data_IF_538652708678
#
_entry.id   IF_538652708678
#
_cell.length_a   1.000
_cell.length_b   1.000
_cell.length_c   1.000
_cell.angle_alpha   90.00
_cell.angle_beta   90.00
_cell.angle_gamma   90.00
#
_symmetry.space_group_name_H-M   'P 1'
#
loop_
_entity.id
_entity.type
_entity.pdbx_description
1 polymer ?
#
# COMPACT_ATOMS: atom_id res chain seq x y z
N UNK A 1 8.26 30.34 29.99
CA UNK A 1 9.65 30.35 29.70
C UNK A 1 9.91 29.09 28.77
N UNK A 2 9.81 29.65 27.56
CA UNK A 2 9.82 27.94 26.44
C UNK A 2 11.58 27.87 26.06
N UNK A 3 11.99 27.10 26.17
CA UNK A 3 12.82 26.71 24.78
C UNK A 3 14.03 26.27 25.81
N UNK A 4 14.40 24.77 25.68
CA UNK A 4 15.09 23.60 24.97
C UNK A 4 16.02 22.67 26.20
N UNK A 5 15.21 21.63 25.64
CA UNK A 5 16.55 20.32 25.55
C UNK A 5 15.46 19.02 24.93
N UNK A 6 15.22 18.90 23.53
CA UNK A 6 14.93 17.78 23.32
C UNK A 6 16.02 16.88 23.81
N UNK A 7 16.52 14.99 24.15
CA UNK A 7 16.61 13.79 23.98
C UNK A 7 16.37 12.91 24.51
N UNK A 8 16.21 11.65 24.51
CA UNK A 8 16.15 10.17 24.99
C UNK A 8 15.16 10.05 25.78
N UNK A 9 14.08 9.29 25.30
CA UNK A 9 14.15 7.64 25.37
C UNK A 9 13.15 7.19 24.54
N UNK A 10 13.23 7.10 23.26
CA UNK A 10 12.96 6.37 21.80
C UNK A 10 13.00 5.13 21.63
N UNK A 11 13.45 4.45 22.90
CA UNK A 11 13.33 2.46 22.60
C UNK A 11 12.84 1.86 24.23
N UNK A 12 11.84 1.84 24.00
CA UNK A 12 11.13 0.31 25.75
C UNK A 12 10.37 -0.04 24.73
N UNK A 13 9.19 0.04 24.13
CA UNK A 13 8.00 -1.14 23.83
C UNK A 13 8.09 -0.68 22.41
N UNK A 14 8.77 -1.44 21.89
CA UNK A 14 8.08 -1.90 19.92
C UNK A 14 7.38 -2.39 20.23
N UNK A 15 6.19 -2.39 20.44
CA UNK A 15 4.80 -3.19 20.00
C UNK A 15 4.92 -3.81 18.93
N UNK A 16 5.47 -5.16 18.78
CA UNK A 16 5.75 -5.66 16.99
C UNK A 16 3.79 -6.15 16.95
N UNK A 17 3.34 -5.19 16.26
CA UNK A 17 1.69 -5.60 15.85
C UNK A 17 2.12 -6.98 14.60
N UNK A 18 0.80 -8.09 14.71
CA UNK A 18 1.25 -9.05 14.07
C UNK A 18 1.22 -8.58 12.39
N UNK A 19 1.02 -9.69 11.56
CA UNK A 19 1.44 -8.98 9.90
C UNK A 19 -0.52 -9.71 10.30
N UNK A 20 -0.91 -8.92 9.22
CA UNK A 20 -2.26 -8.59 8.89
C UNK A 20 -2.90 -9.89 8.19
N UNK A 21 -4.00 -10.57 8.67
CA UNK A 21 -4.46 -12.05 8.44
C UNK A 21 -4.97 -11.39 6.80
N UNK A 22 -5.78 -12.81 5.85
CA UNK A 22 -6.18 -12.52 4.38
C UNK A 22 -7.26 -11.55 4.53
N UNK A 23 -8.24 -11.84 5.87
CA UNK A 23 -9.49 -10.80 5.89
C UNK A 23 -9.09 -9.04 6.06
N UNK A 24 -8.04 -8.75 6.79
CA UNK A 24 -7.57 -7.73 7.44
C UNK A 24 -7.04 -6.94 5.84
N UNK A 25 -6.29 -8.05 5.34
CA UNK A 25 -5.56 -7.46 4.01
C UNK A 25 -6.88 -7.24 3.24
N UNK A 26 -7.85 -8.13 2.88
CA UNK A 26 -8.76 -7.17 1.93
C UNK A 26 -9.51 -6.48 2.34
N UNK A 27 -9.93 -5.60 3.76
CA UNK A 27 -10.35 -4.64 4.21
C UNK A 27 -9.37 -3.34 4.02
N UNK A 28 -7.94 -4.05 4.46
CA UNK A 28 -7.13 -2.94 3.73
C UNK A 28 -7.21 -2.07 2.28
N UNK A 29 -7.27 -3.13 1.55
CA UNK A 29 -7.15 -2.75 0.13
C UNK A 29 -8.59 -2.15 -0.52
N UNK A 30 -9.36 -2.69 0.04
CA UNK A 30 -10.93 -2.16 -0.19
C UNK A 30 -11.03 -0.48 0.77
N UNK A 31 -10.62 -0.60 1.16
CA UNK A 31 -10.02 1.07 2.09
C UNK A 31 -9.68 1.92 1.29
N UNK A 32 -7.89 1.02 1.10
CA UNK A 32 -7.34 2.20 0.07
C UNK A 32 -7.39 2.52 -1.50
N UNK A 33 -8.04 1.67 -2.15
CA UNK A 33 -7.99 1.14 -3.29
C UNK A 33 -9.76 1.19 -3.49
N UNK A 34 -10.88 1.88 -3.14
CA UNK A 34 -11.84 1.82 -2.93
C UNK A 34 -12.21 1.83 -4.71
N UNK A 35 -13.68 0.83 -4.96
CA UNK A 35 -13.70 0.10 -6.33
C UNK A 35 -14.75 1.78 -6.49
N UNK A 36 -14.62 2.45 -8.29
CA UNK A 36 -15.33 3.40 -8.39
C UNK A 36 -16.38 3.31 -9.06
N UNK A 37 -17.43 3.71 -9.45
CA UNK A 37 -18.61 3.07 -10.26
C UNK A 37 -18.63 3.37 -11.38
N UNK A 38 -18.81 2.44 -12.37
CA UNK A 38 -18.59 2.38 -14.08
C UNK A 38 -17.17 1.94 -14.71
N UNK A 39 -16.10 2.32 -13.64
CA UNK A 39 -14.82 1.51 -13.64
C UNK A 39 -14.97 -0.06 -13.66
N UNK A 40 -13.30 -0.25 -14.22
CA UNK A 40 -13.35 -1.81 -14.16
C UNK A 40 -13.46 -2.75 -12.59
N UNK A 41 -13.58 -3.72 -11.88
CA UNK A 41 -13.66 -3.62 -10.88
C UNK A 41 -12.16 -4.51 -10.69
N UNK A 42 -11.73 -3.81 -9.31
CA UNK A 42 -10.32 -3.89 -8.80
C UNK A 42 -10.40 -5.63 -8.67
N UNK A 43 -8.88 -6.95 -8.39
CA UNK A 43 -9.20 -7.68 -8.52
C UNK A 43 -8.45 -7.76 -7.21
N UNK A 44 -9.34 -7.83 -6.10
CA UNK A 44 -9.03 -8.00 -4.65
C UNK A 44 -8.27 -9.22 -4.21
N UNK A 45 -8.86 -10.07 -4.41
CA UNK A 45 -8.75 -11.82 -4.45
C UNK A 45 -7.17 -11.40 -4.78
N UNK A 46 -6.83 -11.65 -6.01
CA UNK A 46 -5.03 -11.48 -6.36
C UNK A 46 -4.57 -10.16 -5.18
N UNK A 47 -4.92 -9.19 -4.77
CA UNK A 47 -4.12 -8.38 -3.98
C UNK A 47 -4.01 -9.00 -2.79
N UNK A 48 -5.03 -9.79 -1.94
CA UNK A 48 -4.74 -10.44 -0.66
C UNK A 48 -3.68 -12.11 -1.11
N UNK A 49 -3.86 -12.63 -1.87
CA UNK A 49 -2.89 -13.80 -2.85
C UNK A 49 -2.03 -13.86 -2.67
N UNK A 50 -1.62 -12.54 -3.27
CA UNK A 50 -0.03 -12.10 -3.70
C UNK A 50 0.20 -11.28 -2.34
N UNK A 51 -0.36 -10.52 -0.86
CA UNK A 51 0.56 -10.04 -0.16
C UNK A 51 0.55 -10.68 0.87
N UNK A 52 0.75 -12.01 0.98
CA UNK A 52 1.48 -13.04 2.12
C UNK A 52 2.43 -12.16 2.43
N UNK A 53 2.36 -12.13 3.90
CA UNK A 53 3.92 -11.74 4.39
C UNK A 53 3.66 -9.98 4.44
N UNK A 54 2.69 -9.52 3.83
CA UNK A 54 3.21 -8.24 3.56
C UNK A 54 2.64 -7.37 4.85
N UNK A 55 3.40 -6.81 5.57
CA UNK A 55 3.18 -5.68 6.72
C UNK A 55 2.32 -4.91 6.36
N UNK A 56 1.41 -3.83 7.15
CA UNK A 56 0.23 -3.05 6.82
C UNK A 56 1.02 -1.66 5.86
N UNK A 57 2.11 -1.36 6.32
CA UNK A 57 2.89 -0.32 5.28
C UNK A 57 3.01 -1.17 3.99
N UNK A 58 3.25 -2.35 3.39
CA UNK A 58 3.66 -2.49 2.14
C UNK A 58 2.23 -2.80 1.94
N UNK A 59 1.02 -2.83 2.19
CA UNK A 59 -0.06 -3.00 1.70
C UNK A 59 -0.15 -1.70 1.58
N UNK A 60 0.09 -0.52 2.28
CA UNK A 60 0.15 0.95 1.44
C UNK A 60 0.87 1.35 0.36
N UNK A 61 2.15 1.09 0.52
CA UNK A 61 3.24 0.89 -0.59
C UNK A 61 2.24 0.67 -1.93
N UNK A 62 1.94 -0.45 -1.83
CA UNK A 62 1.17 -1.75 -2.87
C UNK A 62 0.10 0.14 -3.61
N UNK A 63 -0.70 0.28 -2.43
CA UNK A 63 -2.18 1.06 -3.17
C UNK A 63 -1.77 2.12 -3.78
N UNK A 64 -0.44 3.05 -2.34
CA UNK A 64 -0.14 4.29 -3.40
C UNK A 64 0.72 4.08 -5.29
N UNK A 65 1.47 3.02 -4.98
CA UNK A 65 1.94 2.74 -6.16
C UNK A 65 1.14 2.57 -7.03
N UNK A 66 -0.01 1.72 -6.78
CA UNK A 66 -1.07 1.37 -8.15
C UNK A 66 -1.55 2.65 -8.13
N UNK A 67 -2.32 3.41 -7.34
CA UNK A 67 -2.70 5.06 -7.51
C UNK A 67 -2.23 6.02 -8.25
N UNK A 68 -0.77 5.61 -8.67
CA UNK A 68 -0.45 6.52 -9.17
C UNK A 68 -0.03 6.21 -10.75
N UNK A 69 -0.40 5.06 -11.04
CA UNK A 69 -0.18 4.34 -12.44
C UNK A 69 -1.22 5.41 -13.50
N UNK A 70 -2.18 5.80 -13.15
CA UNK A 70 -3.22 6.81 -13.73
C UNK A 70 -2.39 7.97 -14.44
N UNK A 71 -2.03 8.67 -13.00
CA UNK A 71 -0.87 9.49 -13.65
C UNK A 71 0.25 9.53 -14.39
N UNK A 72 0.75 8.25 -14.31
CA UNK A 72 2.17 8.12 -14.88
C UNK A 72 1.40 7.94 -16.82
N UNK A 73 0.57 7.55 -16.81
CA UNK A 73 0.29 7.14 -18.16
C UNK A 73 -0.04 8.61 -18.88
N UNK A 74 -1.00 9.49 -17.78
CA UNK A 74 -1.27 10.91 -18.41
C UNK A 74 -0.17 11.55 -18.66
N UNK A 75 0.92 11.52 -17.66
CA UNK A 75 2.10 12.15 -18.18
C UNK A 75 2.98 11.74 -19.30
N UNK A 76 3.32 10.36 -19.34
CA UNK A 76 3.61 9.94 -20.80
C UNK A 76 2.81 10.30 -22.24
N UNK A 77 1.33 10.39 -22.11
CA UNK A 77 0.55 10.83 -23.29
C UNK A 77 1.16 12.56 -23.32
N UNK A 78 0.80 13.05 -22.44
CA UNK A 78 1.17 15.10 -22.46
C UNK A 78 2.46 15.25 -23.29
N UNK A 79 3.53 14.51 -22.74
CA UNK A 79 5.01 14.64 -23.16
C UNK A 79 5.09 13.91 -24.79
N UNK A 80 4.24 13.31 -24.96
CA UNK A 80 4.34 12.54 -26.25
C UNK A 80 3.60 13.69 -27.61
N UNK A 81 2.42 14.37 -26.24
CA UNK A 81 1.66 15.52 -27.34
C UNK A 81 1.65 17.03 -27.42
N UNK A 82 3.07 16.95 -27.54
CA UNK A 82 3.49 18.76 -26.69
C UNK A 82 3.00 19.85 -27.56
N UNK A 83 2.78 19.32 -28.70
CA UNK A 83 2.24 20.70 -29.68
C UNK A 83 0.79 20.44 -29.49
N UNK A 84 -0.21 19.60 -29.38
CA UNK A 84 -1.79 19.97 -29.99
C UNK A 84 -2.61 20.05 -27.86
N UNK A 85 -2.37 20.22 -27.14
CA UNK A 85 -3.47 20.39 -26.19
C UNK A 85 -3.56 21.79 -25.88
N UNK A 86 -5.00 22.17 -26.61
CA UNK A 86 -5.79 23.01 -26.06
C UNK A 86 -5.49 24.06 -24.55
N UNK A 87 -5.06 25.24 -24.56
CA UNK A 87 -4.86 26.30 -23.36
C UNK A 87 -5.59 25.81 -21.87
N UNK A 88 -6.88 25.36 -21.98
CA UNK A 88 -7.78 25.97 -21.23
C UNK A 88 -8.63 24.52 -20.53
N UNK A 89 -8.27 23.56 -21.06
CA UNK A 89 -8.21 22.06 -20.59
C UNK A 89 -7.66 20.62 -20.00
N UNK A 90 -6.93 20.84 -19.04
CA UNK A 90 -5.98 19.51 -18.30
C UNK A 90 -6.84 18.04 -18.77
N UNK A 91 -6.18 17.19 -19.25
CA UNK A 91 -6.58 16.01 -19.04
C UNK A 91 -7.28 15.39 -17.98
N UNK A 92 -7.78 14.68 -17.73
CA UNK A 92 -8.29 13.84 -16.76
C UNK A 92 -7.44 12.71 -16.35
N UNK A 93 -6.92 12.50 -15.11
CA UNK A 93 -6.29 11.34 -14.47
C UNK A 93 -7.41 10.14 -14.64
N UNK A 94 -6.76 9.29 -15.32
CA UNK A 94 -7.82 8.01 -15.88
C UNK A 94 -8.09 6.89 -14.77
N UNK A 95 -8.61 6.14 -14.52
CA UNK A 95 -9.09 5.15 -13.50
C UNK A 95 -7.81 4.35 -12.65
N UNK A 96 -7.96 3.36 -11.87
CA UNK A 96 -6.85 2.62 -11.58
C UNK A 96 -7.57 1.24 -12.34
N UNK A 97 -6.31 0.54 -12.92
CA UNK A 97 -6.72 -0.86 -13.67
C UNK A 97 -6.36 -1.96 -12.92
N UNK A 98 -6.76 -3.06 -13.15
CA UNK A 98 -6.07 -4.19 -12.80
C UNK A 98 -4.91 -4.40 -13.64
N UNK A 99 -4.16 -3.66 -14.45
CA UNK A 99 -2.80 -4.28 -14.87
C UNK A 99 -2.21 -3.06 -13.72
N UNK A 100 -2.45 -1.83 -13.13
CA UNK A 100 -1.56 -0.95 -12.19
C UNK A 100 -1.26 -2.03 -11.31
N UNK A 101 -2.06 -2.53 -10.65
CA UNK A 101 -2.59 -3.42 -9.57
C UNK A 101 -1.10 -4.46 -9.64
N UNK A 102 -1.65 -5.25 -10.86
CA UNK A 102 0.03 -5.95 -11.42
C UNK A 102 1.11 -5.40 -11.08
N UNK A 103 1.07 -4.18 -11.57
CA UNK A 103 2.66 -3.69 -11.78
C UNK A 103 2.77 -2.95 -10.47
N UNK A 104 2.43 -2.55 -9.46
CA UNK A 104 2.34 -2.27 -8.43
C UNK A 104 3.02 -3.28 -7.21
N UNK A 105 2.55 -4.66 -7.33
CA UNK A 105 3.01 -5.78 -6.49
C UNK A 105 3.92 -6.28 -7.23
N UNK A 106 4.61 -6.44 -8.45
CA UNK A 106 5.64 -6.56 -8.91
C UNK A 106 6.74 -5.74 -8.37
N UNK A 107 6.46 -4.44 -8.26
CA UNK A 107 7.32 -3.27 -8.04
C UNK A 107 7.25 -3.32 -6.38
N UNK A 108 6.51 -3.71 -5.81
CA UNK A 108 6.51 -3.90 -4.15
C UNK A 108 7.19 -5.07 -3.35
N UNK A 109 8.28 -4.87 -2.96
CA UNK A 109 8.62 -6.31 -1.92
C UNK A 109 8.17 -6.46 -0.46
N UNK A 110 7.74 -7.14 -0.20
CA UNK A 110 7.30 -7.72 1.44
C UNK A 110 8.49 -7.05 2.61
N UNK A 111 8.00 -6.11 3.02
CA UNK A 111 9.01 -6.04 4.38
C UNK A 111 9.28 -6.96 5.41
N UNK A 112 7.95 -7.85 5.91
CA UNK A 112 8.35 -8.83 6.81
C UNK A 112 9.06 -9.63 6.62
N UNK A 113 9.61 -10.13 5.46
CA UNK A 113 11.25 -11.21 5.73
C UNK A 113 12.66 -10.60 6.31
N UNK A 114 12.46 -9.07 6.29
CA UNK A 114 13.60 -8.52 6.99
C UNK A 114 13.51 -8.51 8.48
N UNK A 115 12.24 -8.90 8.78
CA UNK A 115 12.21 -9.55 10.61
C UNK A 115 11.67 -10.72 10.75
N UNK A 116 11.35 -11.42 9.81
CA UNK A 116 11.07 -12.41 10.09
C UNK A 116 11.20 -12.83 11.75
N UNK A 117 12.65 -12.98 12.54
CA UNK A 117 13.13 -13.85 13.35
C UNK A 117 11.80 -12.71 14.93
N UNK A 118 11.62 -11.12 14.22
CA UNK A 118 10.79 -10.75 15.12
C UNK A 118 9.50 -11.40 15.37
N UNK A 119 9.14 -11.47 14.26
CA UNK A 119 7.54 -11.63 14.07
C UNK A 119 6.98 -13.49 14.78
N UNK A 120 8.14 -14.18 14.54
CA UNK A 120 8.12 -15.94 15.07
C UNK A 120 7.95 -15.85 16.54
N UNK A 121 9.25 -14.97 17.39
CA UNK A 121 9.28 -14.57 18.40
C UNK A 121 7.89 -13.75 19.07
N UNK A 122 7.13 -12.53 18.47
CA UNK A 122 6.44 -12.34 18.73
C UNK A 122 4.79 -13.52 18.85
N UNK A 123 4.62 -13.96 17.86
CA UNK A 123 4.18 -15.34 17.56
C UNK A 123 4.12 -16.51 18.56
N UNK A 124 5.32 -16.57 19.41
CA UNK A 124 5.75 -17.68 20.29
C UNK A 124 5.19 -16.69 21.43
N UNK A 125 5.28 -15.48 21.63
CA UNK A 125 5.62 -15.22 23.10
C UNK A 125 3.96 -14.74 23.19
N UNK A 126 3.18 -14.30 22.20
CA UNK A 126 1.47 -14.03 22.47
C UNK A 126 0.76 -14.56 21.50
N UNK A 127 1.01 -15.58 20.37
CA UNK A 127 -0.19 -15.96 19.30
C UNK A 127 -1.30 -16.56 20.23
N UNK A 128 -0.84 -17.32 21.17
CA UNK A 128 -1.58 -18.21 22.32
C UNK A 128 -3.14 -17.39 22.51
N UNK A 129 -2.92 -16.03 22.94
CA UNK A 129 -3.51 -15.40 23.55
C UNK A 129 -4.63 -14.48 22.94
N UNK A 130 -4.34 -14.44 21.16
CA UNK A 130 -5.68 -13.71 20.86
C UNK A 130 -6.70 -14.90 19.94
N UNK A 131 -6.27 -15.99 19.95
CA UNK A 131 -7.05 -16.91 19.78
C UNK A 131 -7.87 -17.47 20.66
N UNK A 132 -8.85 -16.83 21.61
CA UNK A 132 -9.30 -17.54 23.00
C UNK A 132 -10.60 -16.33 22.94
#
# INVERSE_FOLDING_TARGET
MLDKAVAFNHIKNQILAPLPEPDARRAMFEELLPEQHGEKALPYDTLVERSEGYSGSDIRLVCKEAAMQPLRRLMSVLESSLEQLPDNELPKVGPITPDDIEIALKNTRPSAHLHAHRYEKFNTDYGSQILG
#
